data_IF_417061846435
#
_entry.id   IF_417061846435
#
_cell.length_a   1.000
_cell.length_b   1.000
_cell.length_c   1.000
_cell.angle_alpha   90.00
_cell.angle_beta   90.00
_cell.angle_gamma   90.00
#
_symmetry.space_group_name_H-M   'P 1'
#
loop_
_entity.id
_entity.type
_entity.pdbx_description
1 polymer ?
#
# COMPACT_ATOMS: atom_id res chain seq x y z
N UNK A 1 0.26 30.34 -8.24
CA UNK A 1 0.75 29.54 -8.32
C UNK A 1 -0.22 28.24 -8.51
N UNK A 2 -0.45 27.34 -8.08
CA UNK A 2 -1.67 26.71 -8.27
C UNK A 2 -2.06 26.43 -6.54
N UNK A 3 -4.29 26.76 -6.73
CA UNK A 3 -4.45 26.83 -5.41
C UNK A 3 -3.75 26.06 -4.61
N UNK A 4 -3.34 25.43 -4.69
CA UNK A 4 -2.66 24.03 -3.32
C UNK A 4 -0.92 24.42 -3.47
N UNK A 5 -0.47 24.98 -3.94
CA UNK A 5 0.90 25.90 -3.92
C UNK A 5 0.90 26.56 -2.81
N UNK A 6 0.31 27.39 -2.79
CA UNK A 6 -0.46 28.56 -2.05
C UNK A 6 -0.81 28.14 -0.81
N UNK A 7 -1.51 26.99 -0.59
CA UNK A 7 -2.58 26.35 0.85
C UNK A 7 -1.72 25.67 1.15
N UNK A 8 -0.06 24.69 0.87
CA UNK A 8 0.31 23.84 1.68
C UNK A 8 1.99 24.51 1.49
N UNK A 9 2.93 24.77 2.40
CA UNK A 9 4.16 25.24 2.29
C UNK A 9 5.12 24.29 1.75
N UNK A 10 6.37 24.70 1.47
CA UNK A 10 7.10 23.57 0.16
C UNK A 10 7.78 22.53 1.08
N UNK A 11 7.40 22.28 2.52
CA UNK A 11 7.89 21.22 3.46
C UNK A 11 6.86 20.46 3.39
N UNK A 12 6.97 18.70 3.45
CA UNK A 12 6.41 17.63 3.56
C UNK A 12 5.46 18.38 4.69
N UNK A 13 4.21 18.01 4.37
CA UNK A 13 3.05 18.18 4.82
C UNK A 13 2.64 17.14 6.28
N UNK A 14 1.85 17.94 7.12
CA UNK A 14 1.49 17.00 8.33
C UNK A 14 0.27 17.38 8.41
N UNK A 15 -0.81 16.77 8.17
CA UNK A 15 -2.67 16.68 7.76
C UNK A 15 -3.39 16.06 8.89
N UNK A 16 -4.61 16.51 8.75
CA UNK A 16 -5.71 15.51 9.49
C UNK A 16 -6.45 14.53 8.70
N UNK A 17 -6.66 13.36 9.19
CA UNK A 17 -7.51 12.68 8.55
C UNK A 17 -8.94 13.36 7.90
N UNK A 18 -9.11 14.43 8.18
CA UNK A 18 -10.23 15.34 7.95
C UNK A 18 -10.08 16.13 6.72
N UNK A 19 -8.37 16.28 6.21
CA UNK A 19 -8.03 16.79 4.72
C UNK A 19 -8.64 16.24 3.10
N UNK A 20 -8.95 17.07 2.58
CA UNK A 20 -9.41 16.42 1.27
C UNK A 20 -8.84 15.27 0.42
N UNK A 21 -9.45 14.22 0.05
CA UNK A 21 -8.43 13.28 -0.52
C UNK A 21 -7.22 13.57 -2.07
N UNK A 22 -8.11 14.85 -2.27
CA UNK A 22 -7.73 15.74 -3.33
C UNK A 22 -6.17 16.11 -3.14
N UNK A 23 -6.62 17.21 -1.71
CA UNK A 23 -4.96 17.50 -1.31
C UNK A 23 -4.02 16.36 -1.06
N UNK A 24 -4.77 15.29 -0.38
CA UNK A 24 -3.75 14.65 -0.09
C UNK A 24 -2.78 13.83 -1.14
N UNK A 25 -3.95 13.35 -2.41
CA UNK A 25 -3.30 13.32 -3.36
C UNK A 25 -2.33 14.31 -4.30
N UNK A 26 -2.78 15.39 -3.83
CA UNK A 26 -1.88 16.78 -4.22
C UNK A 26 -0.22 16.44 -3.65
N UNK A 27 0.06 16.76 -2.18
CA UNK A 27 0.93 16.32 -1.81
C UNK A 27 1.38 15.05 -2.06
N UNK A 28 1.13 13.97 -2.00
CA UNK A 28 1.93 12.71 -2.53
C UNK A 28 2.18 12.92 -3.75
N UNK A 29 1.74 13.67 -4.76
CA UNK A 29 2.53 13.63 -6.17
C UNK A 29 3.50 15.19 -6.04
N UNK A 30 3.34 15.37 -5.02
CA UNK A 30 4.21 16.83 -4.91
C UNK A 30 5.72 16.31 -4.41
N UNK A 31 5.38 15.47 -2.86
CA UNK A 31 6.53 15.73 -1.89
C UNK A 31 7.02 13.93 -1.87
N UNK A 32 5.81 13.08 -2.41
CA UNK A 32 6.49 11.34 -2.52
C UNK A 32 6.26 10.83 -1.22
N UNK A 33 5.33 11.65 -0.30
CA UNK A 33 4.74 11.35 1.44
C UNK A 33 4.08 12.39 1.73
N UNK A 34 3.36 11.61 2.80
CA UNK A 34 2.01 12.96 3.59
C UNK A 34 2.37 12.40 5.12
N UNK A 35 1.81 12.82 5.86
CA UNK A 35 1.61 12.34 7.19
C UNK A 35 0.32 13.04 7.28
N UNK A 36 -0.64 12.10 7.71
CA UNK A 36 -1.99 12.07 8.32
C UNK A 36 -2.28 11.39 9.72
N UNK A 37 -2.42 12.63 10.36
CA UNK A 37 -2.12 12.40 11.94
C UNK A 37 -3.90 12.09 11.92
N UNK A 38 -4.13 10.46 12.59
CA UNK A 38 -5.55 10.12 13.51
C UNK A 38 -6.05 9.40 11.92
N UNK A 39 -5.59 8.78 11.42
CA UNK A 39 -6.22 8.25 10.04
C UNK A 39 -7.06 7.19 10.02
N UNK A 40 -6.13 6.32 10.89
CA UNK A 40 -7.02 5.13 12.27
C UNK A 40 -6.98 5.60 13.52
N UNK A 41 -7.78 5.23 13.89
CA UNK A 41 -8.61 5.41 15.75
C UNK A 41 -7.71 4.45 16.42
N UNK A 42 -6.42 4.92 17.62
CA UNK A 42 -5.77 4.10 18.69
C UNK A 42 -5.89 2.76 18.98
N UNK A 43 -7.36 2.71 19.07
CA UNK A 43 -7.81 1.33 19.61
C UNK A 43 -7.87 0.48 18.55
N UNK A 44 -8.13 0.57 17.03
CA UNK A 44 -8.31 -0.30 16.27
C UNK A 44 -7.13 -0.77 16.02
N UNK A 45 -5.58 -0.10 15.98
CA UNK A 45 -4.69 -0.04 15.91
C UNK A 45 -4.02 -0.98 17.10
N UNK A 46 -4.38 -0.79 18.31
CA UNK A 46 -4.22 -2.05 19.84
C UNK A 46 -4.70 -2.92 19.54
N UNK A 47 -6.20 -2.58 19.18
CA UNK A 47 -6.93 -4.29 18.81
C UNK A 47 -6.02 -5.02 17.88
N UNK A 48 -5.78 -4.54 16.22
CA UNK A 48 -4.50 -5.42 15.52
C UNK A 48 -3.23 -5.33 16.22
N UNK A 49 -2.87 -5.14 16.69
CA UNK A 49 -1.38 -5.02 17.26
C UNK A 49 -1.76 -6.43 18.27
N UNK A 50 -2.63 -6.78 19.05
CA UNK A 50 -3.43 -7.49 20.07
C UNK A 50 -3.32 -9.07 19.28
N UNK A 51 -4.41 -8.91 17.79
CA UNK A 51 -4.64 -9.69 17.14
C UNK A 51 -3.10 -10.50 16.33
N UNK A 52 -2.16 -9.81 16.22
CA UNK A 52 -0.98 -10.42 15.81
C UNK A 52 0.00 -10.86 16.43
N UNK A 53 -0.08 -10.45 17.45
CA UNK A 53 0.77 -10.43 18.39
C UNK A 53 1.55 -11.79 18.98
N UNK A 54 0.79 -13.00 19.05
CA UNK A 54 0.87 -14.01 18.87
C UNK A 54 2.34 -14.81 17.85
N UNK A 55 2.22 -14.03 16.60
CA UNK A 55 3.03 -13.91 15.41
C UNK A 55 4.26 -13.30 15.91
N UNK A 56 4.13 -12.14 16.68
CA UNK A 56 5.43 -11.05 16.98
C UNK A 56 6.52 -11.54 17.75
N UNK A 57 5.52 -12.57 18.70
CA UNK A 57 6.20 -13.08 19.88
C UNK A 57 7.16 -14.26 19.56
N UNK A 58 6.69 -14.96 18.35
CA UNK A 58 6.98 -16.77 17.83
C UNK A 58 7.94 -16.26 16.52
N UNK A 59 8.10 -15.09 16.17
CA UNK A 59 8.79 -14.81 14.86
C UNK A 59 10.30 -15.26 15.18
N UNK A 60 11.10 -15.97 13.75
CA UNK A 60 12.47 -16.26 14.07
C UNK A 60 13.05 -15.15 13.39
N UNK A 61 14.61 -15.73 13.43
CA UNK A 61 16.11 -14.36 13.33
C UNK A 61 16.20 -14.70 11.97
N UNK A 62 15.99 -13.36 11.19
CA UNK A 62 16.18 -13.75 9.97
C UNK A 62 17.65 -14.01 9.17
N UNK A 63 17.83 -15.20 8.50
CA UNK A 63 18.59 -15.54 8.22
C UNK A 63 19.22 -14.88 6.47
N UNK A 64 19.58 -13.73 6.79
CA UNK A 64 20.51 -12.57 5.94
C UNK A 64 20.44 -11.60 6.40
N UNK A 65 20.97 -10.38 5.43
CA UNK A 65 21.28 -9.02 6.03
C UNK A 65 20.30 -8.25 5.59
N UNK A 66 19.02 -8.27 5.32
CA UNK A 66 17.97 -7.27 4.87
C UNK A 66 17.19 -6.73 6.07
N UNK A 67 16.48 -7.86 7.00
CA UNK A 67 16.14 -7.67 8.81
C UNK A 67 17.49 -7.51 9.45
N UNK A 68 17.45 -7.00 10.62
CA UNK A 68 18.17 -6.93 12.03
C UNK A 68 17.88 -7.92 12.53
N UNK A 69 18.39 -9.14 13.22
CA UNK A 69 17.52 -9.53 14.52
C UNK A 69 16.81 -9.23 15.67
N UNK A 70 16.95 -7.88 15.83
CA UNK A 70 16.02 -6.87 16.75
C UNK A 70 14.96 -7.27 16.17
N UNK A 71 14.39 -6.77 14.72
CA UNK A 71 13.50 -6.97 14.14
C UNK A 71 12.14 -8.16 13.99
N UNK A 72 11.22 -8.17 14.80
CA UNK A 72 10.28 -9.25 14.16
C UNK A 72 8.79 -9.12 13.95
N UNK A 73 8.69 -9.49 13.43
CA UNK A 73 7.29 -9.53 11.69
C UNK A 73 6.30 -10.50 12.31
N UNK A 74 5.10 -9.52 12.16
CA UNK A 74 4.05 -10.60 11.76
C UNK A 74 3.35 -10.49 10.36
N UNK A 75 4.02 -11.54 9.47
CA UNK A 75 3.32 -11.42 8.14
C UNK A 75 1.85 -12.43 7.82
N UNK A 76 1.24 -12.01 7.09
CA UNK A 76 -0.10 -12.12 6.78
C UNK A 76 -1.29 -11.43 7.83
N UNK A 77 -1.48 -9.93 8.29
CA UNK A 77 -2.19 -9.80 8.89
C UNK A 77 -3.87 -9.83 8.33
N UNK A 78 -3.67 -9.92 7.15
CA UNK A 78 -4.98 -10.14 6.62
C UNK A 78 -5.34 -11.62 7.04
N UNK A 79 -4.78 -12.96 7.67
CA UNK A 79 -5.07 -13.61 8.23
C UNK A 79 -4.82 -13.77 10.13
N UNK A 80 -4.31 -13.02 10.33
CA UNK A 80 -4.47 -12.56 11.78
C UNK A 80 -5.11 -11.68 12.47
N UNK A 81 -5.33 -10.56 11.88
CA UNK A 81 -6.24 -9.47 11.87
C UNK A 81 -7.10 -9.13 11.41
N UNK A 82 -8.38 -9.16 11.73
CA UNK A 82 -10.06 -8.55 11.15
C UNK A 82 -9.95 -7.19 11.06
N UNK A 83 -9.51 -7.21 12.27
CA UNK A 83 -9.37 -5.30 12.77
C UNK A 83 -8.45 -4.55 11.65
N UNK A 84 -6.95 -5.16 11.03
CA UNK A 84 -6.22 -4.92 10.46
C UNK A 84 -7.23 -4.18 8.87
N UNK A 85 -8.06 -5.76 8.93
CA UNK A 85 -8.61 -5.97 7.29
C UNK A 85 -9.97 -4.60 7.13
N UNK A 86 -10.00 -4.01 7.80
CA UNK A 86 -11.27 -3.50 8.12
C UNK A 86 -10.94 -1.83 8.60
N UNK A 87 -10.21 -1.57 8.92
CA UNK A 87 -10.06 -0.04 9.42
C UNK A 87 -8.82 0.52 8.58
N UNK A 88 -7.91 -0.01 8.66
CA UNK A 88 -6.55 0.53 8.06
C UNK A 88 -6.27 -0.06 6.72
N UNK A 89 -6.28 -1.50 6.19
CA UNK A 89 -6.48 -1.82 4.69
C UNK A 89 -7.58 -1.35 3.58
N UNK A 90 -8.89 -1.38 4.17
CA UNK A 90 -10.21 -0.40 3.42
C UNK A 90 -10.32 0.66 4.24
N UNK A 91 -9.47 1.65 4.67
CA UNK A 91 -9.33 2.96 4.71
C UNK A 91 -10.15 3.89 3.74
N UNK A 92 -11.26 4.66 3.77
CA UNK A 92 -11.07 4.95 2.90
C UNK A 92 -10.77 6.58 1.84
N UNK A 93 -9.96 6.88 2.83
CA UNK A 93 -9.09 7.71 2.59
C UNK A 93 -7.57 6.70 1.69
N UNK A 94 -6.72 5.93 2.09
CA UNK A 94 -6.08 5.06 1.54
C UNK A 94 -6.78 4.48 0.34
N UNK A 95 -7.66 4.02 -0.19
CA UNK A 95 -8.57 3.17 -0.93
C UNK A 95 -8.42 3.66 -2.62
N UNK A 96 -8.96 5.13 -2.09
CA UNK A 96 -9.14 6.32 -3.30
C UNK A 96 -7.34 7.10 -3.68
N UNK A 97 -6.79 6.88 -2.77
CA UNK A 97 -5.48 6.98 -2.96
C UNK A 97 -4.85 6.09 -4.05
N UNK A 98 -4.88 4.89 -3.83
CA UNK A 98 -4.86 3.90 -4.45
C UNK A 98 -5.40 3.73 -5.70
N UNK A 99 -6.79 3.90 -5.82
CA UNK A 99 -7.33 4.03 -6.97
C UNK A 99 -6.89 5.44 -7.75
N UNK A 100 -7.03 6.36 -7.54
CA UNK A 100 -6.16 7.05 -8.33
C UNK A 100 -4.44 7.13 -8.82
N UNK A 101 -3.63 6.70 -7.82
CA UNK A 101 -2.25 6.01 -8.40
C UNK A 101 -2.36 4.75 -9.07
N UNK A 102 -3.09 3.88 -9.10
CA UNK A 102 -3.25 2.44 -10.07
C UNK A 102 -4.01 1.75 -10.44
N UNK A 103 -5.14 2.89 -10.81
CA UNK A 103 -6.03 2.34 -11.43
C UNK A 103 -5.86 2.60 -13.10
N UNK A 104 -5.36 1.29 -13.79
CA UNK A 104 -5.17 1.42 -14.83
C UNK A 104 -6.35 1.30 -16.12
N UNK A 105 -6.29 2.18 -17.31
CA UNK A 105 -7.04 2.02 -18.16
C UNK A 105 -6.69 2.23 -19.91
N UNK A 106 -6.93 1.30 -20.35
CA UNK A 106 -6.91 0.89 -21.56
C UNK A 106 -7.55 0.18 -22.64
N UNK A 107 -7.71 0.57 -23.96
CA UNK A 107 -8.52 0.24 -24.48
C UNK A 107 -8.04 -0.61 -25.42
N UNK A 108 -9.00 -2.15 -26.08
CA UNK A 108 -8.62 -3.09 -27.18
C UNK A 108 -9.24 -3.23 -28.03
N UNK A 109 -9.32 -3.86 -29.33
CA UNK A 109 -10.21 -4.54 -30.43
C UNK A 109 -10.92 -5.81 -29.77
N UNK A 110 -12.02 -5.82 -30.37
CA UNK A 110 -12.61 -7.44 -29.29
C UNK A 110 -13.39 -6.78 -30.85
N UNK A 111 -13.29 -7.66 -32.19
CA UNK A 111 -13.38 -7.90 -33.53
C UNK A 111 -13.45 -6.24 -33.72
N UNK A 112 -14.69 -5.92 -34.11
CA UNK A 112 -14.75 -4.39 -35.05
C UNK A 112 -15.14 -3.35 -33.69
N UNK A 113 -15.46 -3.49 -32.63
CA UNK A 113 -15.89 -3.06 -31.62
C UNK A 113 -14.83 -2.61 -30.76
N UNK A 114 -14.37 -1.32 -30.35
CA UNK A 114 -13.50 -0.71 -29.23
C UNK A 114 -14.16 -1.19 -27.80
N UNK A 115 -13.35 -2.33 -26.99
CA UNK A 115 -13.66 -1.93 -25.56
C UNK A 115 -12.84 -1.61 -24.91
N UNK A 116 -13.28 -0.91 -23.23
CA UNK A 116 -12.01 -0.10 -22.23
C UNK A 116 -11.93 -1.57 -21.30
N UNK A 117 -10.39 -2.04 -20.83
CA UNK A 117 -9.97 -2.79 -19.60
C UNK A 117 -9.64 -1.83 -18.69
N UNK A 118 -10.31 -2.47 -17.69
CA UNK A 118 -9.93 -1.47 -16.25
C UNK A 118 -9.28 -2.45 -15.44
N UNK A 119 -8.07 -2.33 -15.07
CA UNK A 119 -7.61 -3.17 -13.97
C UNK A 119 -6.82 -1.54 -12.52
N UNK A 120 -7.49 -2.43 -11.41
CA UNK A 120 -7.74 -1.87 -10.21
C UNK A 120 -6.44 -2.49 -9.46
N UNK A 121 -5.71 -1.57 -7.97
CA UNK A 121 -4.86 -2.07 -7.32
C UNK A 121 -5.57 -3.09 -6.90
N UNK A 122 -4.51 -3.91 -6.07
CA UNK A 122 -4.91 -5.02 -5.47
C UNK A 122 -3.87 -5.30 -4.19
N UNK A 123 -4.17 -5.54 -2.99
CA UNK A 123 -3.53 -5.86 -2.12
C UNK A 123 -1.90 -6.27 -2.57
N UNK A 124 -1.00 -5.88 -2.71
CA UNK A 124 0.27 -6.64 -3.48
C UNK A 124 1.04 -7.08 -2.12
N UNK A 125 1.83 -6.32 -1.18
CA UNK A 125 2.53 -6.70 -0.29
C UNK A 125 2.89 -4.80 2.21
N UNK A 126 3.44 -5.16 3.59
CA UNK A 126 3.89 -4.02 4.66
C UNK A 126 4.66 -4.86 5.39
N UNK A 127 5.13 -4.47 6.68
CA UNK A 127 5.20 -5.21 7.95
C UNK A 127 4.49 -4.43 9.06
N UNK A 128 3.87 -5.14 10.28
CA UNK A 128 3.83 -5.36 11.19
C UNK A 128 5.69 -5.52 11.89
N UNK A 129 6.09 -4.79 12.50
CA UNK A 129 7.42 -4.73 12.36
C UNK A 129 7.74 -4.30 13.85
N UNK A 130 7.69 -4.89 14.72
CA UNK A 130 8.24 -4.87 16.44
C UNK A 130 10.06 -4.66 16.19
N UNK A 131 10.54 -3.43 15.40
CA UNK A 131 11.44 -2.95 15.76
C UNK A 131 12.43 -2.94 17.18
N UNK A 132 13.69 -3.87 17.54
CA UNK A 132 13.88 -3.66 18.92
C UNK A 132 15.11 -2.94 18.92
N UNK A 133 15.41 -2.47 20.70
CA UNK A 133 16.97 -1.23 20.38
C UNK A 133 17.70 -2.16 19.72
N UNK A 134 18.71 -1.21 19.17
CA UNK A 134 19.78 -1.83 18.54
C UNK A 134 19.72 -2.21 17.30
N UNK A 135 18.41 -2.04 16.34
CA UNK A 135 18.21 -2.81 15.05
C UNK A 135 18.61 -1.53 14.40
N UNK A 136 19.84 -2.18 13.46
CA UNK A 136 20.28 -1.02 12.18
C UNK A 136 18.69 -0.75 11.19
N UNK A 137 19.55 0.63 10.80
CA UNK A 137 18.87 1.42 9.72
C UNK A 137 19.25 0.41 8.40
N UNK A 138 17.60 0.43 7.61
CA UNK A 138 18.11 -0.37 6.51
C UNK A 138 18.90 0.59 5.22
N UNK A 139 19.75 -0.17 4.26
CA UNK A 139 19.95 1.41 3.20
C UNK A 139 18.57 1.72 2.56
N UNK A 140 19.03 2.96 1.91
CA UNK A 140 17.68 3.52 1.21
C UNK A 140 17.71 2.90 -0.12
N UNK A 141 16.57 2.67 -0.53
CA UNK A 141 15.79 1.70 -1.41
C UNK A 141 14.39 2.33 -1.56
N UNK A 142 13.96 2.22 -2.80
CA UNK A 142 12.22 2.03 -3.71
C UNK A 142 11.75 0.81 -3.15
N UNK A 143 10.80 0.48 -2.78
CA UNK A 143 10.16 -0.68 -2.81
C UNK A 143 9.75 -1.71 -4.28
N UNK A 144 9.64 -0.84 -5.26
CA UNK A 144 8.83 -1.17 -6.21
C UNK A 144 10.35 -2.04 -7.62
N UNK A 145 11.25 -2.38 -6.49
CA UNK A 145 12.68 -2.82 -7.29
C UNK A 145 12.22 -4.29 -7.43
N UNK A 146 11.09 -4.70 -6.52
CA UNK A 146 10.68 -6.54 -6.88
C UNK A 146 9.09 -5.92 -8.24
N UNK A 147 9.13 -4.95 -8.70
CA UNK A 147 8.48 -4.95 -9.69
C UNK A 147 9.15 -4.54 -11.16
N UNK A 148 10.29 -4.42 -11.03
CA UNK A 148 11.22 -3.88 -12.56
C UNK A 148 11.01 -3.30 -12.85
N UNK A 149 10.51 -1.75 -12.45
CA UNK A 149 9.73 -0.61 -12.70
C UNK A 149 10.80 -0.03 -12.61
N UNK A 150 10.86 0.91 -14.02
CA UNK A 150 12.42 1.99 -14.74
C UNK A 150 11.80 3.26 -14.32
N UNK A 151 11.95 3.86 -13.74
CA UNK A 151 11.59 5.48 -13.45
C UNK A 151 12.01 6.21 -14.49
N UNK A 152 11.82 7.14 -14.93
CA UNK A 152 12.43 8.75 -15.85
C UNK A 152 12.01 9.78 -14.67
N UNK A 153 13.52 10.57 -14.76
CA UNK A 153 13.01 11.57 -14.01
C UNK A 153 11.90 13.02 -14.76
N UNK A 154 11.39 13.38 -13.61
CA UNK A 154 10.51 14.16 -14.07
C UNK A 154 10.88 15.39 -12.97
N UNK A 155 10.45 16.27 -13.30
CA UNK A 155 10.16 17.64 -12.54
C UNK A 155 8.90 18.19 -11.58
N UNK A 156 7.45 17.53 -12.07
CA UNK A 156 6.67 17.86 -11.69
C UNK A 156 5.76 16.43 -12.20
N UNK A 157 4.71 15.81 -11.52
CA UNK A 157 4.02 14.82 -11.37
C UNK A 157 3.04 14.98 -12.58
N UNK A 158 2.51 15.61 -13.65
CA UNK A 158 1.44 15.25 -13.91
C UNK A 158 0.52 13.87 -15.04
N UNK A 159 -1.05 13.65 -14.42
CA UNK A 159 -1.70 12.52 -14.49
C UNK A 159 -1.48 12.39 -15.92
N UNK A 160 -0.96 12.92 -17.15
CA UNK A 160 -1.23 12.19 -18.23
C UNK A 160 -0.08 11.84 -18.60
N UNK A 161 0.82 11.29 -17.94
CA UNK A 161 2.28 10.65 -18.23
C UNK A 161 1.91 9.51 -17.28
N UNK A 162 1.44 9.36 -16.45
CA UNK A 162 1.98 8.11 -15.35
C UNK A 162 1.46 7.17 -15.08
N UNK A 163 0.13 6.80 -16.10
CA UNK A 163 -0.61 5.13 -16.35
C UNK A 163 0.58 3.85 -15.67
N UNK A 164 2.07 4.15 -16.00
CA UNK A 164 2.41 3.23 -15.50
C UNK A 164 4.30 3.34 -14.63
N UNK A 165 3.84 4.91 -13.88
CA UNK A 165 4.92 5.62 -12.88
C UNK A 165 5.23 4.32 -11.91
N UNK A 166 4.14 4.45 -10.96
CA UNK A 166 3.97 3.34 -9.78
C UNK A 166 3.73 2.15 -10.05
N UNK A 167 3.83 1.40 -9.67
CA UNK A 167 3.16 -0.23 -9.29
C UNK A 167 2.81 -0.37 -8.00
N UNK A 168 2.72 0.29 -6.74
CA UNK A 168 2.46 0.22 -5.37
C UNK A 168 2.38 1.76 -4.57
N UNK A 169 1.58 1.73 -3.88
CA UNK A 169 1.15 2.60 -2.92
C UNK A 169 1.42 2.33 -1.53
N UNK A 170 2.54 2.71 -0.86
CA UNK A 170 2.65 2.16 0.45
C UNK A 170 1.62 3.10 2.17
N UNK A 171 1.52 2.71 2.38
CA UNK A 171 0.45 3.04 3.62
C UNK A 171 1.39 2.79 5.02
N UNK A 172 2.31 3.93 5.33
CA UNK A 172 3.01 3.08 6.59
C UNK A 172 1.74 4.20 8.09
N UNK A 173 1.83 2.69 8.84
CA UNK A 173 1.06 3.30 10.07
C UNK A 173 1.85 2.76 11.21
N UNK A 174 2.18 3.81 11.98
CA UNK A 174 4.08 3.69 12.86
C UNK A 174 3.37 3.06 14.30
N UNK A 175 3.75 1.47 14.52
CA UNK A 175 3.55 1.03 15.57
C UNK A 175 3.76 1.97 16.99
N UNK A 176 4.46 2.42 17.38
CA UNK A 176 4.29 2.89 18.72
C UNK A 176 4.65 4.71 18.41
N UNK A 177 4.41 5.62 19.17
CA UNK A 177 4.98 6.70 18.87
C UNK A 177 6.53 6.61 18.67
N UNK A 178 6.68 6.73 17.14
CA UNK A 178 7.61 7.25 16.63
C UNK A 178 8.33 8.35 16.35
N UNK A 179 9.68 8.43 16.71
CA UNK A 179 10.64 9.54 17.13
C UNK A 179 12.30 9.48 15.92
N UNK A 180 12.94 10.10 15.82
CA UNK A 180 14.49 9.97 15.50
C UNK A 180 15.49 8.91 16.18
N UNK A 181 14.90 8.72 17.35
CA UNK A 181 15.89 8.45 18.18
C UNK A 181 15.54 6.93 18.51
N UNK A 182 14.24 6.12 17.99
CA UNK A 182 13.98 4.89 18.17
C UNK A 182 13.74 4.41 16.44
N UNK A 183 14.32 5.33 15.72
CA UNK A 183 14.43 4.39 14.44
C UNK A 183 13.48 4.94 12.86
N UNK A 184 12.36 5.81 13.65
CA UNK A 184 11.77 6.29 12.82
C UNK A 184 12.01 6.56 11.24
N UNK A 185 10.56 6.11 9.88
CA UNK A 185 11.10 5.34 8.93
C UNK A 185 12.29 7.25 8.13
N UNK A 186 12.88 6.92 7.73
CA UNK A 186 14.01 7.80 6.72
C UNK A 186 13.51 7.90 5.32
N UNK A 187 12.95 8.84 4.45
CA UNK A 187 12.94 9.39 3.44
C UNK A 187 13.19 10.27 2.53
N UNK A 188 13.45 10.63 1.54
CA UNK A 188 14.11 12.06 1.21
C UNK A 188 12.78 12.82 0.52
N UNK A 189 12.30 13.50 0.67
CA UNK A 189 11.37 14.29 0.61
C UNK A 189 11.56 14.88 -1.45
N UNK A 190 10.44 14.54 -2.57
CA UNK A 190 10.64 14.59 -3.39
C UNK A 190 11.58 13.42 -4.29
N UNK A 191 11.48 12.54 -3.84
CA UNK A 191 12.78 11.47 -4.81
C UNK A 191 12.59 10.60 -5.25
N UNK A 192 11.12 10.28 -5.39
CA UNK A 192 9.81 9.65 -6.18
C UNK A 192 10.49 10.16 -7.87
N UNK A 193 10.32 11.49 -7.62
CA UNK A 193 10.42 11.86 -9.23
C UNK A 193 12.03 11.41 -9.77
N UNK A 194 12.60 10.96 -8.99
CA UNK A 194 14.20 10.70 -9.73
C UNK A 194 14.06 9.93 -10.78
N UNK A 195 15.09 9.89 -11.62
CA UNK A 195 15.36 8.35 -12.70
C UNK A 195 15.78 7.14 -11.73
N UNK A 196 15.63 6.13 -12.33
CA UNK A 196 16.04 4.68 -12.05
C UNK A 196 18.00 4.70 -12.19
N UNK A 197 18.25 5.10 -13.10
CA UNK A 197 19.56 5.19 -13.44
C UNK A 197 20.75 6.41 -13.42
N UNK A 198 20.37 6.89 -11.75
CA UNK A 198 21.35 8.03 -11.45
C UNK A 198 22.64 7.65 -11.25
N UNK A 199 23.70 8.45 -11.29
CA UNK A 199 25.06 8.22 -11.58
C UNK A 199 25.40 7.91 -9.83
N UNK A 200 24.50 9.16 -9.16
CA UNK A 200 25.20 8.88 -7.78
C UNK A 200 24.06 8.66 -6.55
N UNK A 201 24.56 7.35 -5.97
CA UNK A 201 23.45 7.04 -4.87
C UNK A 201 22.83 8.05 -4.00
N UNK A 202 21.27 8.00 -3.51
CA UNK A 202 20.73 8.74 -2.68
C UNK A 202 21.83 8.59 -1.18
N UNK A 203 21.37 10.07 -0.31
CA UNK A 203 21.82 9.90 1.03
C UNK A 203 21.38 10.16 1.90
N UNK A 204 21.58 9.92 2.98
CA UNK A 204 20.98 9.85 4.24
C UNK A 204 21.16 11.23 5.06
N UNK A 205 21.87 12.27 4.55
CA UNK A 205 22.00 13.41 5.01
C UNK A 205 20.71 14.73 4.45
N UNK A 206 20.57 13.64 3.21
CA UNK A 206 18.90 14.16 2.35
C UNK A 206 17.99 14.40 2.96
N UNK A 207 17.45 13.08 3.93
CA UNK A 207 16.11 12.27 4.72
C UNK A 207 15.53 13.94 5.66
N UNK A 208 14.70 13.16 5.84
CA UNK A 208 13.85 13.73 7.12
C UNK A 208 12.95 12.52 7.43
N UNK A 209 12.80 12.20 8.80
CA UNK A 209 12.53 11.42 9.58
C UNK A 209 11.07 11.32 9.31
N UNK A 210 10.57 10.26 9.39
CA UNK A 210 8.83 9.62 9.94
C UNK A 210 8.49 9.59 11.15
N UNK A 211 8.66 10.90 12.19
CA UNK A 211 7.89 11.03 13.57
C UNK A 211 6.65 11.07 13.29
N UNK A 212 5.86 10.19 14.50
CA UNK A 212 4.06 9.81 14.10
C UNK A 212 4.06 9.43 15.47
N UNK A 213 2.66 9.26 15.67
CA UNK A 213 1.78 8.78 16.63
C UNK A 213 0.84 7.35 15.97
N UNK A 214 0.91 6.80 17.23
CA UNK A 214 0.58 4.90 16.78
C UNK A 214 -0.81 4.45 15.81
N UNK A 215 -0.31 3.52 14.93
CA UNK A 215 -0.75 3.14 13.65
C UNK A 215 0.05 1.96 13.66
N UNK A 216 -0.64 0.39 12.84
CA UNK A 216 -0.27 -0.36 12.19
C UNK A 216 -0.43 -0.93 11.06
N UNK A 217 0.43 -1.83 10.23
CA UNK A 217 -0.07 -2.56 8.88
C UNK A 217 0.30 -3.66 8.61
N UNK A 218 -0.30 -4.46 7.14
CA UNK A 218 0.80 -6.00 6.85
C UNK A 218 -0.23 -6.48 5.57
N UNK A 219 0.35 -6.81 4.56
CA UNK A 219 0.27 -8.08 3.27
C UNK A 219 -0.59 -8.97 3.62
N UNK A 220 0.63 -10.56 3.02
CA UNK A 220 0.10 -12.07 2.96
C UNK A 220 0.23 -13.58 3.80
N UNK A 221 -0.58 -14.23 3.92
CA UNK A 221 -0.79 -15.90 3.61
C UNK A 221 -1.99 -16.52 3.92
N UNK A 222 -3.42 -15.46 3.12
CA UNK A 222 -4.35 -15.92 3.88
C UNK A 222 -5.37 -17.08 4.06
N UNK A 223 -6.05 -18.17 4.52
CA UNK A 223 -6.32 -19.28 4.75
C UNK A 223 -7.64 -18.46 3.96
N UNK A 224 -8.31 -19.71 3.04
CA UNK A 224 -9.39 -19.86 2.69
C UNK A 224 -10.94 -19.65 3.81
N UNK A 225 -10.20 -20.25 4.48
CA UNK A 225 -11.76 -20.19 5.73
C UNK A 225 -11.59 -18.53 6.23
N UNK A 226 -10.73 -18.50 6.58
CA UNK A 226 -10.45 -16.84 7.23
C UNK A 226 -10.85 -15.94 6.08
N UNK A 227 -10.43 -15.78 4.60
CA UNK A 227 -10.81 -14.86 3.67
C UNK A 227 -12.94 -15.11 3.76
N UNK A 228 -13.13 -16.16 4.22
CA UNK A 228 -14.81 -16.12 3.66
C UNK A 228 -15.55 -15.50 4.92
N UNK A 229 -14.57 -15.13 5.96
CA UNK A 229 -15.04 -13.99 7.02
C UNK A 229 -15.56 -12.88 6.76
N UNK A 230 -14.48 -12.00 5.98
CA UNK A 230 -15.04 -10.75 5.04
C UNK A 230 -16.01 -10.39 4.19
N UNK A 231 -16.07 -9.02 4.52
CA UNK A 231 -17.07 -8.36 3.31
C UNK A 231 -16.39 -8.15 2.15
N UNK A 232 -17.45 -8.38 1.03
CA UNK A 232 -17.36 -8.04 -0.40
C UNK A 232 -15.79 -7.03 -0.89
N UNK A 233 -15.91 -5.71 -0.18
CA UNK A 233 -15.18 -5.04 -0.95
C UNK A 233 -13.77 -5.34 -0.22
N UNK A 234 -13.46 -6.23 0.95
CA UNK A 234 -11.88 -6.82 1.55
C UNK A 234 -11.62 -7.85 0.65
N UNK A 235 -13.04 -8.87 0.19
CA UNK A 235 -12.55 -9.50 -0.55
C UNK A 235 -12.04 -9.64 -2.02
N UNK A 236 -13.23 -8.35 -2.69
CA UNK A 236 -12.24 -7.81 -4.21
C UNK A 236 -10.89 -7.41 -3.97
N UNK A 237 -10.45 -6.40 -2.70
CA UNK A 237 -8.96 -5.83 -3.05
C UNK A 237 -8.55 -7.08 -2.24
N UNK A 238 -8.65 -8.36 -1.82
CA UNK A 238 -7.60 -9.78 -2.17
C UNK A 238 -7.42 -10.05 -3.17
N UNK A 239 -7.84 -9.98 -4.33
CA UNK A 239 -7.89 -10.75 -5.42
C UNK A 239 -9.25 -11.63 -5.51
N UNK A 240 -10.13 -11.63 -4.57
CA UNK A 240 -11.21 -12.38 -5.00
C UNK A 240 -12.36 -11.67 -5.76
N UNK A 241 -11.71 -11.18 -7.21
CA UNK A 241 -12.27 -10.88 -8.09
C UNK A 241 -11.86 -10.49 -9.10
N UNK A 242 -12.73 -11.02 -10.39
CA UNK A 242 -11.52 -10.88 -11.36
C UNK A 242 -11.63 -9.25 -12.05
N UNK A 243 -10.37 -9.01 -12.71
CA UNK A 243 -9.98 -7.79 -13.74
C UNK A 243 -10.30 -7.66 -14.94
N UNK A 244 -11.15 -6.81 -15.17
CA UNK A 244 -11.87 -6.63 -16.45
C UNK A 244 -11.12 -6.47 -17.42
N UNK A 245 -11.34 -7.22 -18.66
CA UNK A 245 -12.46 -8.16 -18.81
C UNK A 245 -12.26 -9.76 -18.34
N UNK A 246 -11.06 -10.10 -18.28
CA UNK A 246 -10.93 -11.49 -18.02
C UNK A 246 -9.47 -12.14 -17.36
N UNK A 247 -9.25 -11.29 -16.64
CA UNK A 247 -8.13 -11.48 -15.68
C UNK A 247 -8.22 -11.74 -13.99
N UNK A 248 -7.91 -12.83 -14.08
CA UNK A 248 -7.65 -13.45 -12.52
C UNK A 248 -8.82 -14.38 -12.61
N UNK A 249 -9.21 -15.10 -12.98
CA UNK A 249 -10.26 -16.17 -12.82
C UNK A 249 -9.81 -17.61 -12.66
N UNK A 250 -10.86 -18.06 -11.63
CA UNK A 250 -10.56 -19.83 -11.64
C UNK A 250 -11.76 -20.44 -12.19
N UNK A 251 -11.56 -21.41 -13.32
CA UNK A 251 -12.09 -22.37 -13.97
C UNK A 251 -12.88 -21.22 -15.03
N UNK A 252 -12.54 -20.34 -15.82
CA UNK A 252 -12.92 -19.02 -16.27
C UNK A 252 -14.54 -18.20 -16.12
N UNK A 253 -14.33 -18.11 -14.23
CA UNK A 253 -15.58 -18.03 -13.57
C UNK A 253 -14.67 -16.84 -12.16
N UNK A 254 -15.60 -16.09 -11.94
CA UNK A 254 -14.97 -14.80 -10.77
C UNK A 254 -14.20 -15.73 -9.46
N UNK A 255 -13.11 -15.66 -8.98
CA UNK A 255 -12.58 -16.42 -7.81
C UNK A 255 -13.42 -16.43 -6.49
N UNK A 256 -14.64 -15.17 -6.36
CA UNK A 256 -15.40 -15.06 -5.39
C UNK A 256 -16.45 -17.05 -4.38
N UNK A 257 -16.09 -17.62 -6.56
CA UNK A 257 -16.85 -18.91 -6.02
C UNK A 257 -15.93 -19.79 -5.52
N UNK A 258 -14.59 -19.48 -5.34
CA UNK A 258 -13.75 -20.30 -4.04
C UNK A 258 -13.94 -20.03 -2.86
N UNK A 259 -14.57 -18.75 -2.66
CA UNK A 259 -14.96 -18.28 -1.04
C UNK A 259 -16.29 -19.12 -0.92
N UNK A 260 -17.26 -18.80 -1.86
CA UNK A 260 -18.65 -18.48 -1.77
C UNK A 260 -19.10 -19.77 -3.12
N UNK A 261 -18.94 -21.06 -3.14
CA UNK A 261 -19.89 -21.31 -4.30
C UNK A 261 -21.22 -21.54 -4.52
N UNK A 262 -22.10 -21.06 -3.33
CA UNK A 262 -23.57 -21.25 -3.58
C UNK A 262 -23.49 -19.87 -4.11
N UNK A 263 -23.35 -18.63 -4.20
CA UNK A 263 -23.01 -17.46 -5.04
C UNK A 263 -22.81 -18.05 -6.69
N UNK A 264 -22.44 -18.80 -7.21
CA UNK A 264 -22.58 -19.48 -8.26
C UNK A 264 -23.68 -19.65 -9.52
N UNK A 265 -24.71 -19.61 -8.87
CA UNK A 265 -26.10 -20.32 -9.65
C UNK A 265 -25.67 -21.12 -10.68
N UNK A 266 -25.98 -20.79 -11.78
CA UNK A 266 -26.25 -21.55 -12.80
C UNK A 266 -24.88 -21.67 -13.74
N UNK A 267 -23.46 -20.67 -13.03
CA UNK A 267 -22.23 -21.57 -12.95
C UNK A 267 -21.40 -21.26 -14.33
N UNK A 268 -22.36 -20.85 -15.62
CA UNK A 268 -21.34 -20.71 -16.65
C UNK A 268 -20.38 -19.55 -16.58
N UNK A 269 -19.50 -19.66 -17.72
CA UNK A 269 -18.83 -18.82 -18.10
C UNK A 269 -19.29 -17.67 -18.84
N UNK A 270 -19.19 -16.66 -19.59
CA UNK A 270 -20.00 -15.64 -19.73
C UNK A 270 -19.40 -14.86 -20.75
N UNK A 271 -19.62 -13.99 -22.19
CA UNK A 271 -19.09 -13.67 -22.82
C UNK A 271 -18.72 -11.93 -22.16
N UNK A 272 -17.45 -11.69 -22.50
CA UNK A 272 -16.96 -9.75 -22.00
C UNK A 272 -17.23 -9.11 -22.97
#
# INVERSE_FOLDING_TARGET
>A
MSAMAEKYGPEVQRVSAKTPTEDIIYLLKRDGGVFIKGLIPEPDVDQAYEECRERLDNDVEWCGSFFPKETQRAPALLALSPTYARTQMMNPVYQKVCEHFLTTRNWFWWGNERKESVSKPYVHSCTAMRIGPGGKAQPLHRDDYISHNFHREIEEWDDERDKTRESAVGLFVAGTKVTKENGGTQFIPRSHLWATDRKVPPRVEDCIYAEMDKEENQYLSVPQEIAKTYDRPVQEFMGYAMSDPACGYVDQLDPIFVLRPELKGDGRPKDF
#
